data_IF_171522921551
#
_entry.id   IF_171522921551
#
_cell.length_a   1.000
_cell.length_b   1.000
_cell.length_c   1.000
_cell.angle_alpha   90.00
_cell.angle_beta   90.00
_cell.angle_gamma   90.00
#
_symmetry.space_group_name_H-M   'P 1'
#
loop_
_entity.id
_entity.type
_entity.pdbx_description
1 polymer ?
#
# COMPACT_ATOMS: atom_id res chain seq x y z
N UNK A 1 15.48 14.79 21.14
CA UNK A 1 15.99 13.24 20.24
C UNK A 1 16.68 13.41 19.83
N UNK A 2 18.05 12.93 19.96
CA UNK A 2 19.31 12.48 18.54
C UNK A 2 18.85 12.39 17.15
N UNK A 3 18.44 12.77 16.57
CA UNK A 3 18.17 12.28 15.01
C UNK A 3 19.05 10.45 14.38
N UNK A 4 18.70 9.38 14.81
CA UNK A 4 19.29 8.63 14.04
C UNK A 4 19.55 8.44 13.08
N UNK A 5 20.86 8.72 13.11
CA UNK A 5 21.61 8.77 11.22
C UNK A 5 20.85 7.60 9.89
N UNK A 6 20.20 6.34 10.84
CA UNK A 6 19.90 5.43 9.36
C UNK A 6 18.52 6.02 9.24
N UNK A 7 17.19 6.64 9.76
CA UNK A 7 16.29 6.82 9.70
C UNK A 7 16.24 8.92 8.70
N UNK A 8 17.04 9.11 9.15
CA UNK A 8 17.14 10.44 7.83
C UNK A 8 16.86 9.85 6.47
N UNK A 9 16.58 11.48 6.19
CA UNK A 9 15.88 11.44 4.45
C UNK A 9 16.95 10.63 3.58
N UNK A 10 17.78 11.20 4.09
CA UNK A 10 19.13 10.86 3.24
C UNK A 10 19.54 9.56 2.83
N UNK A 11 19.54 8.87 4.41
CA UNK A 11 19.99 7.41 4.57
C UNK A 11 18.96 6.68 3.85
N UNK A 12 17.55 6.77 3.77
CA UNK A 12 16.79 5.74 3.38
C UNK A 12 16.44 6.13 1.74
N UNK A 13 16.40 7.29 1.47
CA UNK A 13 16.39 7.65 -0.08
C UNK A 13 17.79 6.87 -0.62
N UNK A 14 18.82 6.99 0.04
CA UNK A 14 20.30 6.22 -0.64
C UNK A 14 20.17 4.79 -0.58
N UNK A 15 18.86 4.43 0.23
CA UNK A 15 19.09 3.03 0.31
C UNK A 15 18.34 2.81 -1.04
N UNK A 16 17.00 3.36 -1.10
CA UNK A 16 16.21 3.29 -2.10
C UNK A 16 16.67 3.45 -3.85
N UNK A 17 17.98 4.51 -3.77
CA UNK A 17 18.52 4.42 -5.12
C UNK A 17 19.29 3.92 -4.98
N UNK A 18 20.44 3.16 -4.20
CA UNK A 18 20.96 1.68 -4.38
C UNK A 18 20.47 0.58 -4.69
N UNK A 19 19.65 0.71 -4.23
CA UNK A 19 18.36 -0.62 -4.89
C UNK A 19 18.09 -0.67 -6.17
N UNK A 20 17.47 0.84 -6.54
CA UNK A 20 16.91 0.89 -8.14
C UNK A 20 18.33 0.73 -9.00
N UNK A 21 19.50 0.97 -8.63
CA UNK A 21 20.61 0.99 -9.38
C UNK A 21 20.92 -0.36 -9.89
N UNK A 22 20.08 -1.49 -9.27
CA UNK A 22 20.64 -2.57 -9.30
C UNK A 22 19.47 -3.71 -10.12
N UNK A 23 18.20 -2.81 -10.89
CA UNK A 23 17.61 -3.22 -11.78
C UNK A 23 18.10 -3.39 -13.04
N UNK A 24 17.70 -5.03 -13.66
CA UNK A 24 18.35 -5.05 -14.43
C UNK A 24 17.60 -4.32 -16.10
N UNK A 25 17.99 -3.25 -16.34
CA UNK A 25 17.42 -2.96 -18.02
C UNK A 25 17.63 -3.78 -18.88
N UNK A 26 16.46 -4.61 -19.13
CA UNK A 26 16.39 -5.11 -20.60
C UNK A 26 16.07 -4.17 -21.77
N UNK A 27 15.88 -3.29 -21.38
CA UNK A 27 15.71 -2.35 -23.06
C UNK A 27 17.24 -2.61 -23.76
N UNK A 28 17.05 -1.91 -25.48
CA UNK A 28 18.32 -2.10 -25.86
C UNK A 28 19.26 -0.59 -25.59
N UNK A 29 20.53 -1.35 -25.45
CA UNK A 29 21.33 -0.31 -25.41
C UNK A 29 21.26 0.81 -25.99
N UNK A 30 21.56 0.75 -27.15
CA UNK A 30 21.52 2.14 -28.58
C UNK A 30 19.91 3.11 -28.06
N UNK A 31 19.38 2.67 -27.32
CA UNK A 31 17.91 3.34 -27.57
C UNK A 31 17.60 3.14 -25.78
N UNK A 32 18.91 3.64 -25.19
CA UNK A 32 18.31 3.91 -23.76
C UNK A 32 19.15 5.69 -23.87
N UNK A 33 17.73 6.66 -24.24
CA UNK A 33 17.94 7.97 -23.15
C UNK A 33 18.70 8.40 -21.99
N UNK A 34 17.22 7.72 -21.02
CA UNK A 34 17.59 7.55 -19.62
C UNK A 34 17.17 6.84 -18.88
N UNK A 35 18.28 6.30 -17.75
CA UNK A 35 18.33 5.47 -16.77
C UNK A 35 16.78 5.03 -16.15
N UNK A 36 16.72 3.65 -15.94
CA UNK A 36 15.35 3.27 -14.91
C UNK A 36 15.65 3.93 -13.47
N UNK A 37 17.32 4.50 -13.11
CA UNK A 37 17.21 4.84 -12.00
C UNK A 37 16.31 6.14 -12.23
N UNK A 38 16.98 7.32 -12.94
CA UNK A 38 16.34 8.52 -13.62
C UNK A 38 14.56 8.76 -13.39
N UNK A 39 14.17 7.73 -14.44
CA UNK A 39 12.64 7.50 -14.01
C UNK A 39 12.08 7.44 -12.66
N UNK A 40 12.72 5.98 -12.00
CA UNK A 40 11.93 5.84 -10.77
C UNK A 40 11.90 6.81 -10.12
N UNK A 41 13.46 7.47 -9.63
CA UNK A 41 13.37 8.61 -9.13
C UNK A 41 13.08 10.02 -8.96
N UNK A 42 12.40 10.42 -10.55
CA UNK A 42 11.88 11.18 -11.23
C UNK A 42 10.58 11.27 -10.76
N UNK A 43 9.80 10.24 -10.81
CA UNK A 43 8.48 9.59 -10.06
C UNK A 43 8.12 9.52 -8.75
N UNK A 44 9.28 9.43 -7.95
CA UNK A 44 9.30 9.35 -6.31
C UNK A 44 9.28 10.46 -6.11
N UNK A 45 10.43 11.62 -6.80
CA UNK A 45 10.39 13.25 -6.64
C UNK A 45 9.06 13.77 -6.72
N UNK A 46 8.24 13.59 -7.81
CA UNK A 46 6.86 13.98 -7.87
C UNK A 46 6.18 13.31 -6.73
N UNK A 47 5.94 12.42 -6.52
CA UNK A 47 4.69 12.13 -5.17
C UNK A 47 5.51 12.84 -3.97
N UNK A 48 7.25 12.72 -3.88
CA UNK A 48 7.43 13.52 -2.43
C UNK A 48 7.38 15.12 -2.45
N UNK A 49 7.24 15.57 -3.68
CA UNK A 49 6.77 17.22 -3.90
C UNK A 49 5.32 17.32 -3.88
N UNK A 50 4.49 16.26 -3.87
CA UNK A 50 3.32 16.19 -4.37
C UNK A 50 2.66 16.90 -5.17
N UNK A 51 3.28 17.09 -6.41
CA UNK A 51 3.00 17.89 -7.23
C UNK A 51 1.66 17.35 -8.38
N UNK A 52 0.56 17.92 -8.66
CA UNK A 52 -0.78 16.60 -9.17
C UNK A 52 -0.64 16.36 -10.81
N UNK A 53 0.31 16.75 -11.22
CA UNK A 53 0.74 15.77 -12.31
C UNK A 53 2.01 15.94 -12.67
N UNK A 54 2.72 14.79 -12.97
CA UNK A 54 3.90 14.51 -14.20
C UNK A 54 3.92 15.96 -14.95
N UNK A 55 2.76 16.12 -15.70
CA UNK A 55 3.38 17.48 -16.15
C UNK A 55 3.55 18.54 -16.02
N UNK A 56 3.04 18.79 -14.38
CA UNK A 56 2.95 20.47 -13.85
C UNK A 56 4.42 20.07 -13.32
N UNK A 57 5.01 18.43 -12.78
CA UNK A 57 5.82 18.55 -12.19
C UNK A 57 7.25 19.71 -12.94
N UNK A 58 6.81 18.21 -14.42
CA UNK A 58 7.63 18.89 -15.63
C UNK A 58 7.77 20.50 -15.86
N UNK A 59 6.88 21.19 -15.48
CA UNK A 59 6.89 22.68 -15.58
C UNK A 59 7.92 23.25 -14.62
N UNK A 60 7.48 22.40 -13.06
CA UNK A 60 8.05 22.94 -11.99
C UNK A 60 9.60 22.82 -12.51
N UNK A 61 10.29 21.97 -13.05
CA UNK A 61 11.69 21.53 -13.39
C UNK A 61 12.33 22.92 -14.03
N UNK A 62 11.59 23.59 -14.57
CA UNK A 62 12.00 24.80 -15.37
C UNK A 62 12.42 25.66 -14.65
N UNK A 63 12.57 25.78 -13.13
CA UNK A 63 12.73 26.47 -12.28
C UNK A 63 14.05 25.66 -11.87
N UNK A 64 15.07 26.69 -11.61
CA UNK A 64 16.99 26.33 -11.54
C UNK A 64 16.86 25.72 -10.18
N UNK A 65 15.83 26.02 -9.19
CA UNK A 65 16.25 25.30 -7.66
C UNK A 65 15.59 24.29 -7.33
N UNK A 66 14.50 23.84 -8.06
CA UNK A 66 13.68 23.01 -8.44
C UNK A 66 14.59 21.91 -8.74
N UNK A 67 14.75 22.04 -10.23
CA UNK A 67 15.91 21.09 -10.60
C UNK A 67 16.71 20.83 -10.04
N UNK A 68 17.87 21.67 -9.38
CA UNK A 68 18.72 21.46 -8.09
C UNK A 68 18.55 20.89 -7.15
N UNK A 69 17.68 21.09 -6.56
CA UNK A 69 16.88 19.43 -5.90
C UNK A 69 16.92 18.68 -6.17
N UNK A 70 16.10 18.24 -7.29
CA UNK A 70 16.16 16.90 -7.75
C UNK A 70 17.34 15.96 -8.23
N UNK A 71 18.55 17.04 -8.85
CA UNK A 71 20.28 16.25 -8.89
C UNK A 71 20.53 15.97 -7.27
N UNK A 72 19.94 16.69 -6.13
CA UNK A 72 21.19 17.01 -5.11
C UNK A 72 20.59 15.75 -4.23
N UNK A 73 18.77 16.44 -3.86
CA UNK A 73 17.88 15.39 -3.02
C UNK A 73 17.43 14.23 -3.66
N UNK A 74 17.83 13.61 -4.94
CA UNK A 74 17.18 12.48 -5.29
C UNK A 74 17.95 11.54 -6.88
N UNK A 75 19.26 12.23 -6.69
CA UNK A 75 20.07 11.95 -7.66
C UNK A 75 19.81 11.69 -9.22
N UNK A 76 19.15 12.57 -9.27
CA UNK A 76 18.09 12.40 -10.65
C UNK A 76 19.74 13.22 -11.33
N UNK A 77 20.12 12.48 -12.84
CA UNK A 77 20.98 13.19 -13.35
C UNK A 77 19.57 13.78 -14.60
N UNK A 78 18.89 13.03 -15.39
CA UNK A 78 18.24 13.74 -16.44
C UNK A 78 16.97 13.36 -16.16
N UNK A 79 15.98 14.00 -16.47
CA UNK A 79 14.33 13.36 -16.40
C UNK A 79 13.54 13.49 -17.60
N UNK A 80 13.12 12.18 -17.52
CA UNK A 80 12.43 11.97 -18.84
C UNK A 80 11.25 12.33 -19.10
N UNK A 81 10.57 12.86 -20.04
CA UNK A 81 9.81 13.34 -20.78
C UNK A 81 8.09 12.29 -20.43
N UNK A 82 7.38 13.15 -19.69
CA UNK A 82 5.91 12.63 -19.28
C UNK A 82 5.59 11.26 -19.45
N UNK A 83 5.90 11.25 -21.29
CA UNK A 83 5.02 9.98 -21.74
C UNK A 83 6.33 8.75 -21.64
N UNK A 84 7.72 9.35 -21.74
CA UNK A 84 8.87 8.32 -21.47
C UNK A 84 8.83 7.75 -20.18
N UNK A 85 9.03 8.75 -19.72
CA UNK A 85 8.58 8.59 -17.61
C UNK A 85 7.50 7.29 -17.45
N UNK A 86 6.35 7.78 -17.85
CA UNK A 86 5.32 6.53 -18.17
C UNK A 86 5.94 5.39 -18.74
N UNK A 87 6.33 5.38 -19.56
CA UNK A 87 6.78 3.76 -20.49
C UNK A 87 7.92 3.29 -20.01
N UNK A 88 8.91 3.91 -19.44
CA UNK A 88 9.92 3.49 -18.56
C UNK A 88 9.37 2.73 -17.20
N UNK A 89 8.40 3.50 -16.79
CA UNK A 89 7.78 3.03 -15.26
C UNK A 89 7.33 1.53 -15.43
N UNK A 90 5.97 1.70 -16.56
CA UNK A 90 5.47 0.91 -16.58
C UNK A 90 5.64 -0.44 -16.88
N UNK A 91 7.05 -0.30 -17.22
CA UNK A 91 7.99 -1.54 -17.50
C UNK A 91 8.61 -2.46 -16.08
N UNK A 92 8.83 -1.69 -14.86
CA UNK A 92 9.32 -1.76 -13.62
C UNK A 92 8.45 -2.79 -13.33
N UNK A 93 8.63 -3.58 -12.59
CA UNK A 93 7.66 -4.69 -11.49
C UNK A 93 8.16 -4.36 -10.02
N UNK A 94 6.61 -3.95 -9.84
CA UNK A 94 6.49 -3.18 -8.72
C UNK A 94 6.47 -4.51 -7.25
N UNK A 95 6.60 -5.47 -7.48
CA UNK A 95 7.52 -6.59 -6.67
C UNK A 95 8.95 -6.02 -6.42
N UNK A 96 10.27 -5.57 -7.48
CA UNK A 96 11.27 -5.48 -6.92
C UNK A 96 10.78 -4.43 -5.56
N UNK A 97 10.09 -3.63 -5.64
CA UNK A 97 10.57 -2.52 -4.39
C UNK A 97 10.23 -3.22 -3.18
N UNK A 98 9.96 -4.56 -3.16
CA UNK A 98 9.38 -5.28 -1.58
C UNK A 98 10.66 -4.87 -0.78
N UNK A 99 11.87 -5.14 -1.14
CA UNK A 99 12.83 -5.31 -0.48
C UNK A 99 13.25 -3.63 0.21
N UNK A 100 12.55 -2.67 -0.06
CA UNK A 100 12.59 -1.24 -0.02
C UNK A 100 11.53 -1.44 1.00
N UNK A 101 10.64 -1.57 1.13
CA UNK A 101 9.48 -1.77 2.09
C UNK A 101 9.93 -2.33 3.30
N UNK A 102 10.55 -3.43 3.19
CA UNK A 102 10.83 -4.52 4.45
C UNK A 102 12.39 -3.84 5.26
N UNK A 103 12.93 -3.19 4.56
CA UNK A 103 14.65 -2.63 5.14
C UNK A 103 14.35 -0.97 5.61
N UNK A 104 12.44 -0.34 5.09
CA UNK A 104 12.34 0.50 5.83
C UNK A 104 11.46 0.36 7.48
N UNK A 105 10.56 -0.56 7.37
CA UNK A 105 10.30 -1.09 8.49
C UNK A 105 11.01 -1.63 9.10
N UNK A 106 11.88 -2.49 8.83
CA UNK A 106 13.31 -2.86 10.15
C UNK A 106 14.01 -1.70 10.59
N UNK A 107 14.41 -0.80 9.85
CA UNK A 107 15.12 0.37 10.40
C UNK A 107 14.30 1.16 11.50
N UNK A 108 12.49 1.20 11.31
CA UNK A 108 12.05 1.52 12.34
C UNK A 108 12.09 0.91 13.73
N UNK A 109 11.90 -0.47 13.41
CA UNK A 109 11.61 -1.73 14.78
C UNK A 109 13.29 -1.62 14.88
N UNK A 110 14.21 -1.46 14.64
CA UNK A 110 16.21 -1.43 15.19
C UNK A 110 16.34 0.06 15.80
N UNK A 111 15.31 1.40 15.17
CA UNK A 111 15.18 2.69 15.73
C UNK A 111 14.48 2.44 16.85
N UNK A 112 13.29 1.64 17.55
CA UNK A 112 12.54 1.46 18.27
C UNK A 112 11.13 2.63 17.96
N UNK A 113 11.30 3.17 16.70
CA UNK A 113 10.20 4.00 16.74
C UNK A 113 9.15 3.10 16.68
N UNK A 114 9.33 2.03 16.07
CA UNK A 114 7.91 1.03 15.73
C UNK A 114 6.45 0.85 17.52
N UNK A 115 7.79 0.75 18.65
CA UNK A 115 7.39 0.11 19.78
C UNK A 115 6.10 1.45 19.86
N UNK A 116 6.14 2.86 19.67
CA UNK A 116 5.35 3.75 19.83
C UNK A 116 3.33 3.50 19.32
N UNK A 117 3.68 2.28 17.96
CA UNK A 117 2.45 1.92 17.33
C UNK A 117 1.61 0.62 18.00
N UNK A 118 2.58 0.36 19.24
CA UNK A 118 1.79 -1.00 19.66
C UNK A 118 0.34 -0.72 20.63
N UNK A 119 -0.93 -1.36 19.89
CA UNK A 119 -1.57 -1.01 20.52
C UNK A 119 -2.36 -2.04 21.35
N UNK A 120 -2.55 -3.26 21.55
CA UNK A 120 -2.57 -4.41 22.31
C UNK A 120 -2.14 -5.39 22.76
N UNK A 121 -1.75 -5.67 24.22
CA UNK A 121 -1.21 -7.04 24.31
C UNK A 121 0.40 -6.92 23.38
N UNK A 122 1.32 -5.26 23.29
CA UNK A 122 2.19 -5.25 22.11
C UNK A 122 2.37 -5.99 20.66
N UNK A 123 0.65 -5.97 20.25
CA UNK A 123 0.30 -5.97 18.65
C UNK A 123 0.29 -4.79 18.34
N UNK A 124 0.00 -4.76 17.01
CA UNK A 124 0.03 -3.46 15.96
C UNK A 124 -1.24 -3.55 15.33
N UNK A 125 -1.89 -2.34 15.74
CA UNK A 125 -2.83 -2.60 14.65
C UNK A 125 -2.95 -2.29 13.11
N UNK A 126 -3.46 -2.87 11.95
CA UNK A 126 -3.20 -2.82 10.89
C UNK A 126 -4.18 -2.91 9.83
N UNK A 127 -4.91 -0.98 9.56
CA UNK A 127 -5.93 -1.13 8.48
C UNK A 127 -5.03 -1.89 7.01
N UNK A 128 -6.35 -2.31 6.32
CA UNK A 128 -6.52 -2.78 5.24
C UNK A 128 -7.66 -2.72 4.34
N UNK A 129 -7.34 -2.07 3.10
CA UNK A 129 -8.68 -1.64 2.26
C UNK A 129 -7.95 -1.74 0.94
N UNK A 130 -8.88 -1.71 0.09
CA UNK A 130 -8.63 -1.55 -1.46
C UNK A 130 -8.46 -0.35 -2.18
N UNK A 131 -7.47 -0.01 -2.90
CA UNK A 131 -7.41 1.37 -3.55
C UNK A 131 -7.61 1.47 -5.08
N UNK A 132 -8.44 2.03 -5.56
CA UNK A 132 -8.49 2.60 -6.80
C UNK A 132 -7.51 3.36 -7.30
N UNK A 133 -6.21 3.35 -7.56
CA UNK A 133 -5.29 4.47 -8.54
C UNK A 133 -5.66 4.67 -10.34
N UNK A 134 -6.13 4.14 -10.35
CA UNK A 134 -6.65 4.68 -11.70
C UNK A 134 -7.92 4.60 -12.41
N UNK A 135 -8.46 5.13 -13.19
CA UNK A 135 -10.02 4.63 -13.66
C UNK A 135 -10.04 4.94 -14.97
N UNK A 136 -10.52 4.39 -15.85
CA UNK A 136 -10.21 4.83 -17.84
C UNK A 136 -11.69 4.01 -18.26
N UNK A 137 -12.58 4.89 -18.93
CA UNK A 137 -13.61 4.66 -19.80
C UNK A 137 -12.83 4.21 -21.83
N UNK A 138 -11.28 4.26 -21.73
CA UNK A 138 -10.68 4.97 -23.05
C UNK A 138 -9.27 4.06 -22.69
N UNK A 139 -8.84 4.74 -21.73
CA UNK A 139 -7.48 3.62 -22.06
C UNK A 139 -7.88 2.19 -21.12
N UNK A 140 -6.52 1.35 -21.63
CA UNK A 140 -7.37 -0.16 -21.09
C UNK A 140 -5.72 -0.13 -21.31
N UNK A 141 -5.60 -2.06 -20.79
CA UNK A 141 -4.24 -2.70 -20.42
C UNK A 141 -4.64 -3.90 -20.22
N UNK A 142 -3.58 -5.46 -20.45
CA UNK A 142 -4.51 -6.70 -20.26
C UNK A 142 -4.80 -6.61 -18.55
N UNK A 143 -4.01 -6.04 -17.92
CA UNK A 143 -3.93 -6.38 -16.63
C UNK A 143 -4.73 -5.37 -15.72
N UNK A 144 -5.85 -4.60 -16.71
CA UNK A 144 -6.87 -3.76 -16.11
C UNK A 144 -7.80 -4.64 -15.75
N UNK A 145 -8.57 -4.42 -14.23
CA UNK A 145 -9.65 -5.17 -13.99
C UNK A 145 -10.96 -3.79 -14.97
N UNK A 146 -12.10 -4.78 -15.24
CA UNK A 146 -13.44 -4.31 -15.81
C UNK A 146 -14.68 -4.03 -15.15
N UNK A 147 -15.30 -3.13 -15.23
CA UNK A 147 -15.81 -2.94 -14.35
C UNK A 147 -17.67 -2.19 -15.51
N UNK A 148 -18.61 -3.31 -15.83
CA UNK A 148 -19.53 -3.03 -16.77
C UNK A 148 -20.92 -2.42 -15.68
N UNK A 149 -21.24 -1.39 -16.08
CA UNK A 149 -22.37 -0.73 -15.86
C UNK A 149 -23.64 -1.02 -16.16
N UNK A 150 -24.61 -0.85 -15.45
CA UNK A 150 -26.32 -1.28 -15.73
C UNK A 150 -26.30 -0.88 -17.30
N UNK A 151 -25.34 0.61 -17.99
CA UNK A 151 -26.04 1.46 -18.89
C UNK A 151 -25.14 0.98 -19.86
N UNK A 152 -24.25 -0.30 -20.05
CA UNK A 152 -24.02 -1.24 -20.75
C UNK A 152 -22.61 -0.53 -20.91
N UNK A 153 -21.98 0.62 -20.34
CA UNK A 153 -20.45 1.17 -19.95
C UNK A 153 -19.66 0.34 -19.70
N UNK A 154 -18.70 0.48 -20.25
CA UNK A 154 -17.48 -0.32 -19.12
C UNK A 154 -16.05 0.72 -18.85
N UNK A 155 -15.98 0.54 -17.57
CA UNK A 155 -14.61 1.17 -17.01
C UNK A 155 -13.64 0.16 -16.70
N UNK A 156 -12.54 0.48 -17.25
CA UNK A 156 -11.14 -0.47 -17.08
C UNK A 156 -10.49 0.53 -15.51
N UNK A 157 -10.14 -0.66 -14.74
CA UNK A 157 -9.64 0.28 -13.68
C UNK A 157 -8.08 -0.52 -13.00
N UNK A 158 -7.29 -0.05 -12.08
CA UNK A 158 -6.30 -0.37 -11.55
C UNK A 158 -6.38 -0.01 -10.04
N UNK A 159 -6.47 -1.51 -9.48
CA UNK A 159 -6.63 -1.39 -7.98
C UNK A 159 -5.09 -1.86 -7.19
N UNK A 160 -5.13 -1.67 -5.83
CA UNK A 160 -4.18 -2.15 -4.90
C UNK A 160 -5.17 -2.36 -3.29
N UNK A 161 -4.73 -3.49 -2.86
CA UNK A 161 -5.01 -3.51 -1.49
C UNK A 161 -3.27 -3.04 -0.77
N UNK A 162 -4.21 -2.10 0.06
CA UNK A 162 -3.11 -1.14 0.83
C UNK A 162 -2.85 -1.53 2.33
N UNK A 163 -2.31 -2.46 3.42
CA UNK A 163 -1.83 -2.21 4.49
C UNK A 163 -1.20 -1.22 5.17
N UNK A 164 -1.59 -0.69 6.25
CA UNK A 164 -0.22 0.47 6.90
C UNK A 164 -0.92 0.00 8.93
N UNK A 165 0.31 0.10 9.44
CA UNK A 165 0.31 0.32 10.58
C UNK A 165 -0.13 1.29 11.06
N UNK A 166 -1.03 1.55 12.14
CA UNK A 166 -2.23 2.45 12.57
C UNK A 166 -2.03 2.45 13.94
N UNK A 167 -1.85 4.06 14.50
CA UNK A 167 -2.21 4.16 16.14
C UNK A 167 -3.58 5.03 16.28
N UNK A 168 -4.67 5.10 17.77
CA UNK A 168 -5.66 6.16 17.57
C UNK A 168 -5.23 6.83 17.85
N UNK A 169 -3.75 7.63 18.60
CA UNK A 169 -3.36 8.39 18.68
C UNK A 169 -2.03 9.20 18.01
N UNK A 170 -1.64 8.53 16.82
CA UNK A 170 -0.83 9.07 15.64
C UNK A 170 -1.17 8.84 14.56
N UNK A 171 -0.96 10.31 14.26
CA UNK A 171 -1.65 10.43 12.58
C UNK A 171 -0.77 9.90 11.28
N UNK A 172 0.57 10.09 12.02
CA UNK A 172 1.02 9.16 11.14
C UNK A 172 1.09 7.88 10.82
N UNK A 173 1.66 7.30 9.58
CA UNK A 173 1.20 5.75 9.44
C UNK A 173 2.41 5.48 8.78
N UNK A 174 2.38 3.82 9.30
CA UNK A 174 3.42 3.00 8.22
C UNK A 174 3.13 2.12 7.27
N UNK A 175 2.94 2.61 5.82
CA UNK A 175 2.66 2.05 5.03
C UNK A 175 3.33 0.68 4.80
N UNK A 176 2.77 -0.60 4.81
CA UNK A 176 3.21 -1.96 3.95
C UNK A 176 3.30 -2.35 2.95
N UNK A 177 3.98 -3.06 1.63
CA UNK A 177 4.46 -3.33 0.65
C UNK A 177 2.25 -3.46 0.15
N UNK A 178 2.25 -2.87 -0.60
CA UNK A 178 1.26 -2.91 -1.42
C UNK A 178 0.72 -4.34 -2.21
N UNK A 179 -0.58 -5.00 -1.86
CA UNK A 179 -0.74 -5.91 -3.55
C UNK A 179 -1.38 -5.40 -4.69
N UNK A 180 -1.11 -6.14 -5.68
CA UNK A 180 -2.21 -5.52 -6.70
C UNK A 180 -3.11 -6.48 -6.61
N UNK A 181 -4.41 -6.03 -7.04
CA UNK A 181 -5.70 -6.61 -7.76
C UNK A 181 -5.43 -6.22 -9.15
N UNK A 182 -5.55 -7.38 -9.94
CA UNK A 182 -4.76 -6.95 -11.42
C UNK A 182 -5.89 -8.37 -12.40
N UNK A 183 -6.24 -8.22 -13.08
CA UNK A 183 -7.18 -9.66 -13.89
C UNK A 183 -5.94 -10.49 -14.77
N UNK A 184 -5.59 -11.10 -13.76
CA UNK A 184 -4.61 -11.85 -14.32
C UNK A 184 -3.99 -13.76 -14.11
N UNK A 185 -4.91 -13.96 -12.88
CA UNK A 185 -4.94 -15.50 -12.20
C UNK A 185 -5.34 -16.61 -12.96
N UNK A 186 -5.46 -16.37 -14.47
CA UNK A 186 -6.31 -17.13 -15.40
C UNK A 186 -7.50 -17.99 -15.14
N UNK A 187 -7.83 -17.61 -14.16
CA UNK A 187 -9.55 -17.96 -13.60
C UNK A 187 -10.64 -17.35 -14.20
N UNK A 188 -11.30 -17.70 -15.13
CA UNK A 188 -12.85 -17.16 -15.33
C UNK A 188 -13.43 -15.88 -14.67
N UNK A 189 -12.70 -15.71 -13.49
CA UNK A 189 -13.54 -14.50 -13.00
C UNK A 189 -12.12 -13.69 -12.40
N UNK A 190 -12.32 -12.45 -12.90
CA UNK A 190 -10.96 -11.04 -12.56
C UNK A 190 -11.05 -11.41 -10.71
N UNK A 191 -9.82 -11.12 -10.45
CA UNK A 191 -9.59 -10.50 -9.09
C UNK A 191 -10.10 -9.90 -8.13
N UNK A 192 -10.40 -10.14 -6.89
CA UNK A 192 -10.82 -9.40 -5.89
C UNK A 192 -10.03 -8.78 -4.77
N UNK A 193 -10.40 -8.31 -3.82
CA UNK A 193 -9.95 -7.66 -2.91
C UNK A 193 -9.53 -9.04 -1.87
N UNK A 194 -10.48 -9.55 -1.82
CA UNK A 194 -10.48 -10.86 -0.69
C UNK A 194 -8.98 -11.50 -0.98
N UNK A 195 -9.46 -12.05 -2.58
CA UNK A 195 -7.71 -12.85 -2.64
C UNK A 195 -6.24 -12.22 -2.83
N UNK A 196 -6.64 -11.27 -2.60
CA UNK A 196 -5.38 -10.04 -2.90
C UNK A 196 -5.14 -9.81 -1.26
N UNK A 197 -5.99 -9.88 -0.33
CA UNK A 197 -5.70 -10.41 0.79
C UNK A 197 -5.26 -11.18 1.53
N UNK A 198 -5.60 -12.23 1.09
CA UNK A 198 -5.18 -13.48 1.30
C UNK A 198 -3.90 -13.99 0.66
N UNK A 199 -3.01 -13.11 -0.69
CA UNK A 199 -2.05 -13.27 -0.67
C UNK A 199 -0.21 -12.19 -0.21
N UNK A 200 -1.84 -11.00 0.39
CA UNK A 200 -0.54 -10.02 0.90
C UNK A 200 -0.72 -10.76 2.26
N UNK A 201 -1.29 -11.03 3.09
CA UNK A 201 -1.13 -11.56 4.54
C UNK A 201 -0.24 -12.83 4.74
N UNK A 202 0.26 -13.45 3.57
CA UNK A 202 1.21 -14.53 3.28
C UNK A 202 2.56 -14.01 3.14
N UNK A 203 2.57 -12.53 2.33
CA UNK A 203 3.47 -12.11 1.84
C UNK A 203 4.27 -11.18 3.02
N UNK A 204 3.06 -10.55 3.71
CA UNK A 204 3.67 -9.95 5.00
C UNK A 204 4.39 -11.16 6.10
N UNK A 205 3.30 -12.09 5.65
CA UNK A 205 4.04 -12.88 7.37
C UNK A 205 5.37 -13.00 7.39
N UNK A 206 5.77 -13.55 5.70
CA UNK A 206 7.00 -13.91 4.90
C UNK A 206 7.92 -12.75 5.40
N UNK A 207 7.90 -11.53 4.98
CA UNK A 207 8.57 -10.46 4.88
C UNK A 207 9.11 -10.20 6.50
N UNK A 208 8.31 -9.99 7.64
CA UNK A 208 8.47 -9.77 8.64
C UNK A 208 7.66 -10.97 9.94
N UNK A 209 7.94 -12.08 9.93
CA UNK A 209 7.75 -13.14 10.73
C UNK A 209 7.46 -13.09 12.13
N UNK A 210 7.97 -11.58 13.01
CA UNK A 210 7.80 -11.25 14.18
C UNK A 210 7.26 -9.93 14.05
N UNK A 211 6.33 -10.03 13.21
CA UNK A 211 5.59 -8.52 13.40
C UNK A 211 4.20 -9.33 13.61
N UNK A 212 3.63 -9.15 14.78
CA UNK A 212 2.38 -9.28 15.18
C UNK A 212 1.26 -8.69 14.75
N UNK A 213 0.12 -8.76 14.18
CA UNK A 213 -0.64 -7.71 13.91
C UNK A 213 -2.23 -7.97 14.12
N UNK A 214 -2.98 -6.94 14.09
CA UNK A 214 -4.56 -7.22 14.37
C UNK A 214 -4.92 -6.55 13.19
N UNK A 215 -5.56 -7.12 12.73
CA UNK A 215 -5.70 -7.07 10.97
C UNK A 215 -7.53 -5.84 11.53
N UNK A 216 -7.26 -4.98 11.20
CA UNK A 216 -8.87 -4.09 10.87
C UNK A 216 -8.91 -3.65 9.54
N UNK A 217 -10.24 -4.32 9.11
CA UNK A 217 -10.96 -4.28 7.47
C UNK A 217 -12.60 -3.93 8.01
N UNK A 218 -13.24 -3.39 6.61
CA UNK A 218 -14.62 -2.91 6.76
C UNK A 218 -15.91 -4.05 6.63
N UNK A 219 -16.70 -4.33 6.96
CA UNK A 219 -17.78 -4.86 6.52
C UNK A 219 -17.49 -5.44 5.71
N UNK A 220 -17.10 -5.37 4.26
CA UNK A 220 -17.30 -6.16 3.04
C UNK A 220 -16.56 -7.56 3.36
N UNK A 221 -15.28 -7.16 4.35
CA UNK A 221 -14.34 -8.43 4.33
C UNK A 221 -14.32 -9.25 5.64
N UNK A 222 -15.65 -9.45 6.24
CA UNK A 222 -16.07 -10.16 7.21
C UNK A 222 -16.88 -11.16 6.62
N UNK A 223 -16.11 -12.15 6.27
CA UNK A 223 -16.61 -13.39 5.13
C UNK A 223 -15.61 -14.60 5.73
N UNK A 224 -15.99 -15.31 5.74
CA UNK A 224 -15.04 -16.55 6.41
C UNK A 224 -13.91 -16.76 5.92
N UNK A 225 -14.16 -16.93 4.78
CA UNK A 225 -12.51 -16.80 4.04
C UNK A 225 -11.41 -16.56 3.83
N UNK A 226 -11.72 -14.78 4.39
CA UNK A 226 -10.89 -13.98 4.84
C UNK A 226 -10.60 -14.43 6.32
N UNK A 227 -11.06 -14.57 7.16
CA UNK A 227 -11.13 -15.05 8.60
C UNK A 227 -10.23 -16.13 8.78
N UNK A 228 -10.16 -16.91 8.40
CA UNK A 228 -9.80 -17.94 8.01
C UNK A 228 -8.00 -17.92 7.59
N UNK A 229 -7.99 -17.09 6.51
CA UNK A 229 -6.43 -16.39 6.30
C UNK A 229 -5.63 -15.60 7.44
N UNK A 230 -6.23 -14.73 8.11
CA UNK A 230 -5.86 -13.99 9.23
C UNK A 230 -5.08 -14.96 10.08
N UNK A 231 -6.38 -16.14 10.53
CA UNK A 231 -6.20 -17.15 11.65
C UNK A 231 -4.73 -17.80 11.04
N UNK A 232 -5.09 -18.64 9.77
CA UNK A 232 -3.26 -19.61 9.04
C UNK A 232 -2.24 -18.53 9.64
N UNK A 233 -1.92 -17.36 9.22
CA UNK A 233 -0.53 -16.76 9.81
C UNK A 233 -0.68 -16.22 10.85
N UNK A 234 -1.50 -16.48 11.96
CA UNK A 234 -1.62 -16.18 13.27
C UNK A 234 -1.41 -14.57 13.40
N UNK A 235 -2.71 -14.11 12.75
CA UNK A 235 -2.83 -12.73 13.01
C UNK A 235 -4.44 -12.62 13.47
N UNK A 236 -4.41 -11.37 14.62
CA UNK A 236 -5.64 -11.41 15.38
C UNK A 236 -6.22 -9.93 14.62
N UNK A 237 -7.77 -10.21 14.51
CA UNK A 237 -8.90 -9.26 13.88
C UNK A 237 -9.49 -8.46 14.55
N UNK A 238 -9.85 -7.28 13.82
CA UNK A 238 -10.93 -6.25 14.60
C UNK A 238 -11.49 -6.13 13.17
N UNK A 239 -12.85 -6.86 12.47
CA UNK A 239 -13.50 -6.71 11.71
C UNK A 239 -15.07 -6.36 11.99
N UNK A 240 -15.42 -5.61 11.12
CA UNK A 240 -17.18 -4.61 11.01
C UNK A 240 -18.28 -5.80 11.03
N UNK A 241 -19.24 -5.98 11.67
CA UNK A 241 -19.99 -7.04 11.41
C UNK A 241 -20.97 -6.24 11.09
N UNK A 242 -21.57 -6.13 9.50
CA UNK A 242 -22.89 -5.38 9.40
C UNK A 242 -24.63 -6.13 9.46
N UNK A 243 -25.10 -5.33 10.23
CA UNK A 243 -26.86 -6.12 10.96
C UNK A 243 -27.27 -6.95 9.41
N UNK A 244 -27.18 -6.49 8.28
CA UNK A 244 -27.68 -6.89 6.91
C UNK A 244 -27.14 -8.15 6.46
N UNK A 245 -25.53 -8.25 6.40
CA UNK A 245 -25.00 -9.59 6.30
C UNK A 245 -24.81 -10.39 7.27
N UNK A 246 -24.63 -10.33 8.73
CA UNK A 246 -24.85 -10.57 9.49
C UNK A 246 -25.64 -10.70 10.66
N UNK A 247 -27.31 -11.06 9.85
CA UNK A 247 -28.62 -11.76 10.86
C UNK A 247 -28.34 -12.11 12.27
N UNK A 248 -28.03 -13.39 11.56
CA UNK A 248 -28.04 -14.44 12.47
C UNK A 248 -27.20 -13.98 13.92
N UNK A 249 -26.22 -13.32 13.91
CA UNK A 249 -24.95 -12.87 14.86
C UNK A 249 -25.76 -11.93 15.58
N UNK A 250 -26.21 -10.60 14.99
CA UNK A 250 -26.75 -9.59 15.26
C UNK A 250 -28.23 -10.26 16.39
N UNK A 251 -29.25 -11.03 16.00
CA UNK A 251 -30.40 -11.88 16.86
C UNK A 251 -29.12 -12.54 18.06
N UNK A 252 -28.33 -12.97 18.34
CA UNK A 252 -27.51 -13.77 19.34
C UNK A 252 -27.31 -12.30 20.30
N UNK A 253 -26.88 -10.96 19.85
CA UNK A 253 -26.62 -9.85 20.16
C UNK A 253 -27.89 -9.21 21.02
N UNK A 254 -28.54 -9.45 20.05
CA UNK A 254 -30.01 -8.49 20.83
C UNK A 254 -30.09 -9.33 22.12
N UNK A 255 -30.49 -10.72 21.34
CA UNK A 255 -31.17 -11.69 22.54
C UNK A 255 -30.42 -11.58 23.97
N UNK A 256 -28.88 -11.01 23.91
CA UNK A 256 -27.95 -11.22 25.20
C UNK A 256 -27.81 -9.34 25.59
N UNK A 257 -28.42 -8.85 24.73
CA UNK A 257 -28.79 -7.09 25.49
C UNK A 257 -30.11 -7.43 26.44
N UNK A 258 -30.83 -8.40 26.10
CA UNK A 258 -32.35 -8.50 26.70
C UNK A 258 -32.01 -9.13 27.82
N UNK A 259 -31.17 -9.63 28.30
CA UNK A 259 -30.79 -10.25 30.11
C UNK A 259 -30.77 -9.25 30.88
N UNK A 260 -31.96 -9.76 31.85
CA UNK A 260 -32.01 -8.84 33.05
C UNK A 260 -30.53 -8.59 33.81
N UNK A 261 -30.22 -7.23 34.23
CA UNK A 261 -28.89 -7.04 35.14
C UNK A 261 -27.68 -6.80 34.21
N UNK A 262 -27.78 -6.35 32.55
CA UNK A 262 -26.24 -6.24 32.27
C UNK A 262 -26.24 -4.43 32.23
N UNK A 263 -24.95 -4.19 32.80
CA UNK A 263 -24.86 -2.57 32.98
C UNK A 263 -24.58 -2.07 31.62
N UNK A 264 -25.25 -1.47 30.85
CA UNK A 264 -24.49 -0.67 29.81
C UNK A 264 -23.17 -0.25 30.22
N UNK A 265 -22.62 -0.64 28.98
CA UNK A 265 -21.28 0.08 29.54
C UNK A 265 -20.88 1.11 28.14
N UNK A 266 -20.56 2.55 28.46
CA UNK A 266 -20.68 3.33 27.26
C UNK A 266 -19.60 3.45 26.69
N UNK A 267 -19.29 4.08 25.81
CA UNK A 267 -18.27 3.98 24.60
C UNK A 267 -17.11 4.29 25.50
N UNK A 268 -17.13 4.63 27.02
CA UNK A 268 -16.16 5.43 27.38
C UNK A 268 -15.70 4.39 29.09
N UNK A 269 -16.21 3.29 28.59
CA UNK A 269 -16.65 2.19 30.08
C UNK A 269 -17.08 2.51 31.13
N UNK A 270 -17.76 3.35 31.17
CA UNK A 270 -18.49 3.72 32.64
C UNK A 270 -19.89 3.17 32.86
#
# INVERSE_FOLDING_TARGET
>A
MKQKKHLSFGSLRNFTSKHIHKYLDLRQENKIDYSIHDAVMSGFACMYFQSPSLLQFQKELEDREKNNNLRTLFGVSDVPENTQLRDIVDNVDSEYFRPVFKELLARLQRGRHLEQYQFLEGKYLCDIDGTQFFSSKKVTCPQCLTTKHKNDEITYSHKVLQGAIVHPDIKQVIPLMPEQIVNSDGASKQDCEINASKRWLSKIKQDHPRLNLIINADGLSSKQPFITAINEVGYNYIIVAKPDVHKYMMEWVDAFDSIPGKKDVDAKGR
#
